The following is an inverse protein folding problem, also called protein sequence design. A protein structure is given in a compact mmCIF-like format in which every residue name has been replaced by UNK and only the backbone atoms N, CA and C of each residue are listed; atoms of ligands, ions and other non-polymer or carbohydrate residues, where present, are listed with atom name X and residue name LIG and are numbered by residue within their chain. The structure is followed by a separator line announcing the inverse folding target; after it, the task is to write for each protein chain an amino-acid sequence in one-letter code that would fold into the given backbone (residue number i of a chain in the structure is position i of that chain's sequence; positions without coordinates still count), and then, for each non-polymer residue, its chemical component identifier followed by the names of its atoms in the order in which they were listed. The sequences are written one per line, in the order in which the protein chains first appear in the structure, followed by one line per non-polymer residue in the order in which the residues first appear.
data_IF_746081719399
#
_entry.id   IF_746081719399
#
_cell.length_a   1.000
_cell.length_b   1.000
_cell.length_c   1.000
_cell.angle_alpha   90.00
_cell.angle_beta   90.00
_cell.angle_gamma   90.00
#
_symmetry.space_group_name_H-M   'P 1'
#
loop_
_entity.id
_entity.type
_entity.pdbx_description
1 polymer ?
#
# COMPACT_ATOMS: atom_id res chain seq x y z
N UNK A 1 -12.54 -5.77 -4.35
CA UNK A 1 -12.55 -7.23 -3.89
C UNK A 1 -12.59 -7.70 -2.77
N UNK A 2 -12.36 -6.94 -1.75
CA UNK A 2 -12.01 -7.57 -0.22
C UNK A 2 -13.48 -7.80 -0.01
N UNK A 3 -14.59 -6.81 0.15
CA UNK A 3 -15.83 -7.19 0.43
C UNK A 3 -16.53 -8.16 -0.48
N UNK A 4 -16.49 -8.39 -1.69
CA UNK A 4 -16.77 -9.30 -2.35
C UNK A 4 -16.18 -11.05 -1.71
N UNK A 5 -15.08 -11.18 -1.29
CA UNK A 5 -14.53 -12.12 -0.70
C UNK A 5 -15.14 -12.31 0.83
N UNK A 6 -15.06 -10.69 1.53
CA UNK A 6 -16.00 -10.94 2.57
C UNK A 6 -17.46 -11.44 2.54
N UNK A 7 -18.11 -11.03 1.78
CA UNK A 7 -19.57 -11.39 1.50
C UNK A 7 -19.54 -13.12 1.32
N UNK A 8 -18.65 -13.49 0.31
CA UNK A 8 -18.63 -15.11 0.68
C UNK A 8 -18.49 -15.80 2.03
N UNK A 9 -17.29 -15.95 2.34
CA UNK A 9 -17.28 -15.87 3.79
C UNK A 9 -17.84 -15.63 4.63
N UNK A 10 -18.65 -14.55 4.97
CA UNK A 10 -20.23 -14.28 5.83
C UNK A 10 -21.33 -15.03 5.24
N UNK A 11 -21.67 -16.01 3.94
CA UNK A 11 -22.48 -17.13 3.76
C UNK A 11 -21.71 -18.60 4.26
N UNK A 12 -20.67 -18.44 4.19
CA UNK A 12 -19.95 -19.80 4.56
C UNK A 12 -20.06 -20.29 6.08
N UNK A 13 -19.21 -19.00 6.82
CA UNK A 13 -19.02 -19.17 8.31
C UNK A 13 -19.01 -18.09 8.98
N UNK A 14 -20.91 -17.53 8.97
CA UNK A 14 -21.01 -16.08 9.36
C UNK A 14 -20.26 -15.62 10.67
N UNK A 15 -20.23 -14.39 10.44
CA UNK A 15 -19.46 -13.54 11.62
C UNK A 15 -17.71 -14.18 12.24
N UNK A 16 -17.63 -15.11 11.70
CA UNK A 16 -16.10 -15.91 12.44
C UNK A 16 -15.28 -15.07 11.64
N UNK A 17 -15.14 -14.91 10.13
CA UNK A 17 -13.25 -14.16 9.86
C UNK A 17 -13.20 -12.65 10.24
N UNK A 18 -12.63 -12.21 10.65
CA UNK A 18 -12.43 -10.41 10.32
C UNK A 18 -11.87 -10.30 9.43
N UNK A 19 -12.03 -8.72 8.95
CA UNK A 19 -12.24 -8.19 7.93
C UNK A 19 -10.36 -8.03 7.73
N UNK A 20 -9.51 -7.95 8.89
CA UNK A 20 -8.37 -7.91 9.25
C UNK A 20 -8.03 -8.96 8.49
N UNK A 21 -7.88 -9.97 8.62
CA UNK A 21 -7.92 -11.04 8.47
C UNK A 21 -8.41 -11.62 6.99
N UNK A 22 -9.17 -10.96 6.77
CA UNK A 22 -9.46 -11.18 5.00
C UNK A 22 -8.20 -10.60 4.59
N UNK A 23 -8.00 -9.13 4.67
CA UNK A 23 -6.69 -8.76 3.96
C UNK A 23 -5.28 -9.40 3.76
N UNK A 24 -5.45 -9.90 4.88
CA UNK A 24 -3.76 -10.47 5.27
C UNK A 24 -3.51 -11.78 4.32
N UNK A 25 -4.84 -12.75 4.28
CA UNK A 25 -5.11 -13.80 3.86
C UNK A 25 -4.98 -13.20 1.92
N UNK A 26 -6.30 -12.11 1.53
CA UNK A 26 -5.72 -11.94 -0.02
C UNK A 26 -4.70 -11.51 -0.44
N UNK A 27 -3.49 -10.66 0.67
CA UNK A 27 -2.32 -10.45 -0.07
C UNK A 27 -1.39 -11.43 -0.47
N UNK A 28 -1.52 -12.40 0.45
CA UNK A 28 -0.33 -13.77 0.43
C UNK A 28 -1.10 -14.02 -1.03
N UNK A 29 -2.46 -14.22 -1.12
CA UNK A 29 -3.41 -15.39 -2.11
C UNK A 29 -2.99 -14.41 -3.90
N UNK A 30 -2.76 -13.03 -3.83
CA UNK A 30 -2.26 -11.90 -4.61
C UNK A 30 -0.74 -12.46 -4.98
N UNK A 31 -0.05 -12.44 -4.11
CA UNK A 31 1.76 -12.27 -4.60
C UNK A 31 1.84 -14.18 -5.11
N UNK A 32 0.94 -15.09 -4.49
CA UNK A 32 1.29 -16.27 -4.84
C UNK A 32 0.42 -16.50 -6.40
N UNK A 33 -0.20 -16.01 -6.71
CA UNK A 33 -1.03 -16.14 -7.96
C UNK A 33 0.28 -15.07 -9.25
N UNK A 34 0.35 -14.12 -8.74
CA UNK A 34 1.30 -13.61 -9.02
C UNK A 34 2.77 -14.10 -9.27
N UNK A 35 3.36 -14.95 -8.55
CA UNK A 35 4.41 -16.03 -8.88
C UNK A 35 5.38 -16.27 -7.68
N UNK A 36 4.99 -15.65 -6.13
CA UNK A 36 5.41 -15.70 -5.09
C UNK A 36 5.33 -17.17 -4.64
N UNK A 37 6.24 -17.50 -3.85
CA UNK A 37 6.19 -19.03 -3.10
C UNK A 37 5.05 -18.39 -2.12
N UNK A 38 4.02 -19.48 -1.31
CA UNK A 38 2.74 -19.48 -0.46
C UNK A 38 3.85 -19.45 0.76
N UNK A 39 3.46 -18.34 2.03
CA UNK A 39 3.49 -18.68 3.00
C UNK A 39 2.19 -18.91 3.75
N UNK A 40 2.23 -19.27 5.53
CA UNK A 40 1.15 -19.01 6.12
C UNK A 40 1.20 -18.38 6.48
N UNK A 41 -0.20 -17.58 6.64
CA UNK A 41 -0.92 -16.39 7.79
C UNK A 41 -1.06 -16.70 8.79
N UNK A 42 -0.86 -16.03 9.41
CA UNK A 42 -1.50 -16.13 11.21
C UNK A 42 -3.02 -15.33 10.91
N UNK A 43 -3.50 -16.01 11.74
CA UNK A 43 -4.98 -15.64 11.78
C UNK A 43 -5.67 -14.88 13.06
N UNK A 44 -6.67 -15.23 13.55
CA UNK A 44 -7.17 -14.24 14.52
C UNK A 44 -7.18 -12.87 14.75
N UNK A 45 -6.78 -12.37 13.70
CA UNK A 45 -6.49 -10.78 14.09
C UNK A 45 -8.49 -9.90 14.26
N UNK A 46 -8.72 -9.07 15.24
CA UNK A 46 -9.58 -8.44 14.90
C UNK A 46 -9.95 -7.02 14.30
N UNK A 47 -11.58 -6.65 14.06
CA UNK A 47 -11.60 -5.66 13.56
C UNK A 47 -11.47 -4.07 14.09
N UNK A 48 -10.80 -3.14 14.05
CA UNK A 48 -11.16 -2.03 14.82
C UNK A 48 -12.16 -1.45 14.77
N UNK A 49 -12.59 -0.23 15.29
CA UNK A 49 -13.45 0.72 15.02
C UNK A 49 -13.22 2.51 14.97
N UNK A 50 -12.05 2.51 15.21
CA UNK A 50 -11.08 3.56 14.42
C UNK A 50 -10.61 3.83 13.63
N UNK A 51 -10.70 4.92 12.32
CA UNK A 51 -10.51 4.84 11.24
C UNK A 51 -9.69 6.80 11.60
N UNK A 52 -8.34 7.07 11.79
CA UNK A 52 -7.95 8.20 11.92
C UNK A 52 -7.05 8.65 10.55
N UNK A 53 -7.23 9.79 9.69
CA UNK A 53 -6.42 10.33 8.34
C UNK A 53 -5.31 10.83 8.92
N UNK A 54 -5.36 11.24 10.10
CA UNK A 54 -4.01 11.72 10.97
C UNK A 54 -2.80 11.14 11.06
N UNK A 55 -3.46 9.68 11.68
CA UNK A 55 -2.83 8.86 12.24
C UNK A 55 -2.24 7.82 10.75
N UNK A 56 -2.69 7.61 9.24
CA UNK A 56 -2.10 7.38 8.45
C UNK A 56 -1.10 8.31 7.85
N UNK A 57 -1.34 9.77 7.45
CA UNK A 57 -0.39 10.47 7.06
C UNK A 57 1.08 10.42 8.51
N UNK A 58 0.64 10.01 9.15
CA UNK A 58 2.02 10.47 10.45
C UNK A 58 2.83 8.65 10.74
N UNK A 59 1.91 7.76 10.51
CA UNK A 59 2.17 6.33 10.42
C UNK A 59 2.58 5.72 8.78
N UNK A 60 2.24 6.76 7.57
CA UNK A 60 2.73 5.95 6.15
C UNK A 60 4.28 6.14 5.70
N UNK A 61 5.05 5.84 5.64
CA UNK A 61 6.15 5.96 5.00
C UNK A 61 6.31 6.42 3.19
N UNK A 62 6.52 7.87 3.33
CA UNK A 62 6.40 8.47 2.00
C UNK A 62 7.60 8.32 1.06
N UNK A 63 7.15 8.21 -0.35
CA UNK A 63 7.91 7.33 -1.18
C UNK A 63 9.21 8.27 -1.69
N UNK A 64 9.45 9.86 -1.16
CA UNK A 64 10.42 11.03 -1.02
C UNK A 64 11.54 10.33 0.30
N UNK A 65 11.41 9.52 1.03
CA UNK A 65 12.28 9.22 2.25
C UNK A 65 13.60 8.54 2.24
N UNK A 66 14.29 9.14 2.91
CA UNK A 66 15.79 8.80 2.75
C UNK A 66 15.90 7.52 3.69
N UNK A 67 17.47 6.72 3.30
CA UNK A 67 17.51 5.84 4.24
C UNK A 67 17.33 5.64 6.35
N UNK A 68 17.51 6.65 6.24
CA UNK A 68 17.31 7.09 8.01
C UNK A 68 16.05 7.30 8.25
N UNK A 69 14.88 8.07 7.47
CA UNK A 69 13.72 7.81 7.86
C UNK A 69 13.06 6.04 7.22
N UNK A 70 13.75 5.87 6.48
CA UNK A 70 12.71 4.12 6.22
C UNK A 70 13.21 3.47 7.08
N UNK A 71 14.50 3.22 7.94
CA UNK A 71 15.13 2.41 9.07
C UNK A 71 14.10 2.92 10.32
N UNK A 72 13.78 4.27 10.34
CA UNK A 72 13.28 4.70 11.71
C UNK A 72 11.95 4.30 11.74
N UNK A 73 11.21 4.47 10.24
CA UNK A 73 9.90 4.04 10.66
C UNK A 73 9.01 2.73 10.25
N UNK A 74 10.19 1.96 10.17
CA UNK A 74 10.19 0.40 10.24
C UNK A 74 10.29 0.10 11.12
N UNK A 75 11.61 0.44 12.08
CA UNK A 75 11.75 0.24 12.99
C UNK A 75 10.87 0.65 14.39
N UNK A 76 9.79 1.41 14.38
CA UNK A 76 8.73 1.73 15.09
C UNK A 76 7.61 0.82 14.88
N UNK A 77 7.52 -0.09 14.03
CA UNK A 77 6.65 -0.94 13.83
C UNK A 77 7.13 -2.50 14.17
N UNK A 78 8.57 -2.06 14.56
CA UNK A 78 9.02 -3.33 15.14
C UNK A 78 9.59 -4.12 14.02
N UNK A 79 9.97 -3.84 12.66
CA UNK A 79 10.35 -4.72 11.75
C UNK A 79 12.06 -3.91 11.18
N UNK A 80 12.54 -5.29 11.24
CA UNK A 80 14.07 -5.03 10.88
C UNK A 80 14.82 -4.26 9.36
N UNK A 81 15.65 -4.16 9.74
CA UNK A 81 16.59 -3.46 8.51
C UNK A 81 16.35 -4.07 6.99
N UNK A 82 16.59 -5.84 7.38
CA UNK A 82 16.09 -6.80 6.31
C UNK A 82 14.83 -6.76 5.81
N UNK A 83 13.57 -6.75 7.15
CA UNK A 83 12.12 -6.58 6.60
C UNK A 83 12.13 -5.58 5.82
N UNK A 84 12.74 -4.25 5.81
CA UNK A 84 12.85 -3.30 5.01
C UNK A 84 12.89 -3.66 3.95
N UNK A 85 14.15 -4.04 3.30
CA UNK A 85 14.57 -4.30 2.27
C UNK A 85 13.96 -5.27 1.40
N UNK A 86 13.77 -6.25 2.24
CA UNK A 86 12.48 -7.43 1.50
C UNK A 86 11.27 -6.84 1.13
N UNK A 87 10.44 -6.36 2.54
CA UNK A 87 9.07 -5.52 1.97
C UNK A 87 9.13 -4.64 0.83
N UNK A 88 10.08 -3.44 0.32
CA UNK A 88 10.43 -3.03 -0.58
C UNK A 88 10.39 -3.73 -1.75
N UNK A 89 10.31 -5.14 -1.80
CA UNK A 89 10.84 -5.71 -3.10
C UNK A 89 9.61 -6.18 -3.44
N UNK A 90 8.25 -5.52 -2.77
CA UNK A 90 6.72 -5.76 -2.88
C UNK A 90 6.37 -4.88 -4.27
N UNK A 91 7.29 -3.79 -4.55
CA UNK A 91 7.71 -2.51 -5.67
C UNK A 91 7.88 -3.89 -6.92
N UNK A 92 8.02 -4.92 -7.23
CA UNK A 92 7.72 -5.93 -8.40
C UNK A 92 6.86 -5.66 -8.94
N UNK A 93 5.75 -5.38 -8.31
CA UNK A 93 4.13 -5.42 -8.67
C UNK A 93 3.42 -4.14 -8.30
N UNK A 94 2.60 -3.99 -10.00
CA UNK A 94 1.94 -2.88 -9.64
C UNK A 94 2.15 -1.36 -10.22
N UNK A 95 1.63 -0.74 -10.06
CA UNK A 95 1.92 0.52 -10.37
C UNK A 95 1.74 1.96 -9.69
N UNK A 96 2.31 3.17 -9.72
CA UNK A 96 2.41 3.99 -9.04
C UNK A 96 1.99 5.59 -9.76
N UNK A 97 1.21 6.56 -9.66
CA UNK A 97 0.76 7.34 -10.32
C UNK A 97 2.40 8.27 -9.80
N UNK A 98 2.39 9.03 -11.37
CA UNK A 98 3.15 10.19 -11.59
C UNK A 98 4.13 11.47 -10.40
N UNK A 99 2.76 11.71 -9.38
CA UNK A 99 2.94 12.64 -7.99
C UNK A 99 3.90 12.33 -7.53
N UNK A 100 3.52 10.62 -7.31
CA UNK A 100 4.63 10.34 -6.49
C UNK A 100 5.94 10.00 -6.60
N UNK A 101 6.17 10.49 -7.80
CA UNK A 101 8.02 10.43 -8.12
C UNK A 101 7.82 11.65 -8.84
N UNK A 102 7.28 12.79 -9.21
CA UNK A 102 7.46 13.87 -9.82
C UNK A 102 8.76 14.81 -9.52
N UNK A 103 8.68 15.07 -8.35
CA UNK A 103 10.04 15.70 -7.46
C UNK A 103 11.13 15.33 -8.29
N UNK A 104 11.35 14.06 -8.08
CA UNK A 104 12.64 13.38 -9.12
C UNK A 104 13.08 13.53 -10.35
N UNK A 105 12.11 14.20 -11.32
CA UNK A 105 11.90 14.49 -12.78
C UNK A 105 12.22 15.71 -12.56
N UNK A 106 11.33 17.02 -11.94
CA UNK A 106 10.91 18.21 -12.33
C UNK A 106 11.85 19.46 -10.74
N UNK A 107 11.62 18.74 -10.00
CA UNK A 107 12.25 19.42 -8.84
C UNK A 107 12.81 19.04 -7.50
N UNK A 108 13.95 18.30 -7.40
CA UNK A 108 14.65 17.11 -6.56
C UNK A 108 15.07 17.94 -5.74
N UNK A 109 15.54 18.91 -6.24
CA UNK A 109 16.41 20.13 -4.96
C UNK A 109 15.84 21.14 -4.78
N UNK A 110 14.64 21.21 -5.12
CA UNK A 110 13.67 22.34 -4.89
C UNK A 110 13.81 23.61 -6.04
N UNK A 111 15.15 23.30 -6.84
CA UNK A 111 15.61 24.24 -8.11
C UNK A 111 15.55 24.20 -9.36
N UNK A 112 14.35 23.32 -9.73
CA UNK A 112 13.79 22.98 -11.13
C UNK A 112 14.50 21.92 -11.74
N UNK A 113 15.58 20.98 -10.90
CA UNK A 113 16.35 20.18 -11.19
C UNK A 113 15.88 18.68 -11.23
N UNK A 114 17.00 17.89 -11.14
CA UNK A 114 16.23 16.27 -11.95
C UNK A 114 17.35 15.34 -10.90
N UNK A 115 16.76 14.29 -10.04
CA UNK A 115 17.58 13.64 -9.35
C UNK A 115 18.62 12.69 -10.06
N UNK A 116 19.99 13.24 -9.42
CA UNK A 116 21.31 12.69 -10.36
C UNK A 116 21.28 11.35 -9.55
N UNK A 117 20.62 10.58 -9.24
CA UNK A 117 20.83 9.28 -8.56
C UNK A 117 19.36 8.63 -9.57
N UNK A 118 18.99 8.77 -10.23
CA UNK A 118 18.47 8.04 -11.26
C UNK A 118 18.72 8.79 -12.86
N UNK A 119 18.15 7.11 -13.18
CA UNK A 119 19.32 7.19 -14.59
C UNK A 119 18.88 7.95 -15.58
N UNK A 120 19.55 8.51 -16.63
CA UNK A 120 18.93 9.65 -17.43
C UNK A 120 18.43 9.46 -18.57
N UNK A 121 18.62 8.09 -19.21
CA UNK A 121 17.36 7.58 -19.95
C UNK A 121 16.77 7.09 -19.51
N UNK A 122 16.17 6.61 -18.10
CA UNK A 122 14.68 6.56 -17.53
C UNK A 122 14.50 7.23 -17.28
N UNK A 123 14.60 8.62 -17.05
CA UNK A 123 14.50 10.26 -16.76
C UNK A 123 13.76 10.20 -18.32
N UNK A 124 14.49 10.19 -19.45
CA UNK A 124 13.70 10.59 -20.61
C UNK A 124 12.39 9.72 -21.17
N UNK A 125 12.51 8.13 -20.28
CA UNK A 125 10.92 7.65 -20.47
C UNK A 125 10.33 8.10 -19.43
N UNK A 126 10.44 8.08 -18.70
CA UNK A 126 9.25 8.61 -17.55
C UNK A 126 9.00 10.37 -17.77
N UNK A 127 9.58 11.42 -18.60
CA UNK A 127 8.89 12.11 -18.75
C UNK A 127 8.36 12.35 -19.89
N UNK A 128 8.26 11.06 -20.74
CA UNK A 128 7.64 11.12 -21.92
C UNK A 128 6.04 11.09 -21.37
N UNK A 129 5.83 9.90 -19.97
CA UNK A 129 4.90 9.51 -19.44
C UNK A 129 4.36 10.30 -18.56
N UNK A 130 4.70 11.26 -17.23
CA UNK A 130 4.58 12.15 -16.67
C UNK A 130 4.89 13.22 -16.72
N UNK A 131 4.05 14.33 -16.84
CA UNK A 131 3.81 15.50 -17.55
C UNK A 131 4.58 16.57 -16.06
N UNK A 132 5.05 18.04 -16.07
CA UNK A 132 4.85 18.69 -14.76
C UNK A 132 3.66 18.61 -13.93
N UNK A 133 3.33 18.66 -13.05
CA UNK A 133 1.88 18.65 -12.32
C UNK A 133 0.78 17.24 -12.58
N UNK A 134 1.22 16.27 -13.48
CA UNK A 134 0.59 15.28 -13.27
C UNK A 134 0.43 14.29 -12.33
N UNK A 135 -0.95 14.46 -12.28
CA UNK A 135 -1.30 13.43 -10.71
C UNK A 135 -1.73 12.45 -10.91
N UNK A 136 -2.56 11.72 -12.07
CA UNK A 136 -3.78 10.64 -12.34
C UNK A 136 -2.43 9.86 -12.91
N UNK A 137 -1.96 9.85 -14.10
CA UNK A 137 -0.95 8.80 -14.70
C UNK A 137 -0.48 7.86 -14.00
N UNK A 138 -0.79 6.75 -14.09
CA UNK A 138 -0.03 5.44 -13.83
C UNK A 138 1.40 4.85 -14.49
N UNK A 139 1.90 4.48 -13.88
CA UNK A 139 3.30 3.89 -14.35
C UNK A 139 3.64 2.62 -13.84
N UNK A 140 4.06 2.20 -14.40
CA UNK A 140 5.13 0.78 -13.70
C UNK A 140 5.87 0.87 -12.82
N UNK A 141 5.49 0.57 -11.68
CA UNK A 141 7.09 0.47 -10.86
C UNK A 141 8.10 -0.36 -10.66
N UNK A 142 7.76 -1.46 -11.74
CA UNK A 142 8.79 -2.90 -12.29
C UNK A 142 8.31 -2.57 -13.90
N UNK A 143 9.27 -1.99 -14.48
CA UNK A 143 8.88 -1.69 -16.00
C UNK A 143 9.52 -2.73 -16.95
N UNK A 144 8.51 -4.03 -17.18
CA UNK A 144 8.66 -4.92 -18.34
C UNK A 144 8.77 -6.22 -16.91
N UNK A 145 8.30 -6.12 -15.45
CA UNK A 145 7.61 -7.21 -15.49
C UNK A 145 6.32 -6.69 -13.83
N UNK A 146 6.18 -5.56 -14.68
CA UNK A 146 4.47 -5.31 -14.09
C UNK A 146 3.39 -6.17 -13.21
N UNK A 147 2.93 -7.18 -13.44
CA UNK A 147 2.05 -8.25 -13.27
C UNK A 147 2.97 -9.27 -12.68
N UNK A 148 3.88 -9.41 -12.50
CA UNK A 148 4.62 -10.35 -11.60
C UNK A 148 5.26 -10.63 -11.04
N UNK A 149 5.25 -11.19 -9.79
CA UNK A 149 5.82 -10.90 -8.46
C UNK A 149 7.42 -12.07 -8.70
N UNK A 150 8.49 -11.48 -8.92
CA UNK A 150 9.47 -11.34 -9.07
C UNK A 150 10.84 -11.23 -8.35
N UNK A 151 12.23 -11.03 -9.15
CA UNK A 151 13.38 -10.29 -8.33
C UNK A 151 13.59 -8.88 -9.30
N UNK A 152 12.81 -8.61 -10.23
CA UNK A 152 13.55 -7.83 -11.39
C UNK A 152 13.15 -6.40 -10.48
N UNK A 153 12.61 -5.92 -9.79
CA UNK A 153 12.43 -5.15 -8.70
C UNK A 153 14.66 -4.73 -8.05
N UNK A 154 15.14 -6.11 -7.32
CA UNK A 154 16.66 -5.60 -7.36
C UNK A 154 17.22 -5.63 -8.54
N UNK A 155 17.11 -6.11 -9.97
CA UNK A 155 17.54 -5.65 -10.95
C UNK A 155 18.08 -4.45 -11.62
N UNK A 156 16.79 -3.66 -10.75
CA UNK A 156 16.42 -2.24 -11.48
C UNK A 156 17.51 -1.25 -10.58
N UNK A 157 17.14 -2.01 -8.98
CA UNK A 157 18.12 -0.78 -7.88
C UNK A 157 19.23 -0.49 -8.40
N UNK A 158 20.32 -1.62 -8.41
CA UNK A 158 21.73 -0.92 -9.15
C UNK A 158 21.99 -0.20 -10.37
N UNK A 159 21.16 -0.22 -11.28
CA UNK A 159 20.81 0.55 -12.33
C UNK A 159 20.24 1.47 -12.23
N UNK A 160 20.40 2.04 -11.21
CA UNK A 160 19.74 3.34 -11.10
C UNK A 160 18.16 3.62 -11.51
N UNK A 161 17.19 2.80 -11.21
CA UNK A 161 15.85 2.75 -12.19
C UNK A 161 14.59 1.94 -10.83
N UNK A 162 15.05 2.32 -9.97
CA UNK A 162 13.70 2.11 -8.87
C UNK A 162 12.92 3.72 -8.83
N UNK A 163 11.95 3.28 -8.95
CA UNK A 163 10.81 4.56 -9.28
C UNK A 163 11.11 5.65 -8.30
N UNK A 164 10.86 5.33 -7.04
CA UNK A 164 10.89 6.07 -5.84
C UNK A 164 12.38 6.83 -5.29
N UNK A 165 12.19 7.92 -4.56
CA UNK A 165 13.52 8.01 -3.30
C UNK A 165 13.91 6.86 -2.69
N UNK A 166 12.46 6.45 -2.01
CA UNK A 166 12.80 5.60 -1.28
C UNK A 166 13.89 4.13 -1.83
N UNK A 167 13.40 4.03 -2.77
CA UNK A 167 13.71 2.76 -3.46
C UNK A 167 15.62 3.08 -3.34
N UNK A 168 15.93 4.25 -4.02
CA UNK A 168 17.47 4.28 -4.43
C UNK A 168 17.83 4.22 -3.21
N UNK A 169 16.91 4.57 -2.39
CA UNK A 169 17.98 5.53 -0.85
C UNK A 169 18.52 4.02 -0.16
N UNK A 170 18.04 2.42 -0.56
CA UNK A 170 18.13 1.52 0.07
C UNK A 170 19.59 0.78 -0.13
N UNK A 171 20.64 1.66 -1.58
CA UNK A 171 21.99 1.91 -1.79
C UNK A 171 22.84 2.90 -0.77
N UNK A 172 21.83 3.33 -0.18
CA UNK A 172 22.48 4.30 0.70
C UNK A 172 22.75 3.88 2.32
N UNK A 173 22.48 2.02 2.34
CA UNK A 173 22.68 1.77 3.40
C UNK A 173 23.30 0.09 3.27
N UNK A 174 24.80 -0.05 4.16
CA UNK A 174 25.15 -0.99 3.47
C UNK A 174 24.50 -2.56 3.84
N UNK A 175 23.85 -2.77 5.15
CA UNK A 175 22.98 -4.00 5.18
C UNK A 175 21.84 -3.89 3.76
N UNK A 176 20.95 -3.12 3.64
CA UNK A 176 20.26 -3.35 2.93
C UNK A 176 20.71 -3.67 1.56
N UNK A 177 22.29 -2.86 1.18
CA UNK A 177 22.65 -3.09 -0.18
C UNK A 177 23.07 -4.70 -0.40
N UNK A 178 23.80 -4.93 0.97
CA UNK A 178 24.05 -5.97 0.78
C UNK A 178 22.82 -7.31 0.79
N UNK A 179 21.95 -7.20 1.15
CA UNK A 179 20.59 -8.10 0.63
C UNK A 179 20.44 -8.21 -0.48
N UNK A 180 20.31 -7.23 -1.38
CA UNK A 180 20.31 -6.50 -2.77
C UNK A 180 21.45 -7.25 -4.00
N UNK A 181 22.74 -7.09 -3.22
CA UNK A 181 23.47 -7.74 -4.03
C UNK A 181 23.80 -9.22 -3.62
N UNK A 182 23.19 -9.77 -2.64
CA UNK A 182 22.44 -11.15 -2.24
C UNK A 182 21.68 -11.99 -3.62
N UNK A 183 20.35 -11.15 -3.56
CA UNK A 183 18.94 -12.21 -4.24
C UNK A 183 19.84 -11.77 -5.80
N UNK A 184 20.81 -10.31 -6.13
CA UNK A 184 21.32 -10.70 -7.69
C UNK A 184 21.89 -11.64 -7.65
N UNK A 185 23.18 -11.85 -7.03
CA UNK A 185 24.06 -12.68 -7.26
C UNK A 185 23.72 -14.56 -7.13
N UNK A 186 22.10 -14.57 -6.17
CA UNK A 186 21.45 -15.70 -6.60
C UNK A 186 20.54 -16.37 -7.64
N UNK A 187 20.27 -15.01 -8.11
CA UNK A 187 18.96 -15.06 -8.55
C UNK A 187 17.69 -15.38 -7.76
N UNK A 188 17.33 -14.43 -6.57
CA UNK A 188 16.71 -14.06 -5.93
C UNK A 188 16.64 -15.54 -5.10
N UNK A 189 17.00 -16.29 -4.60
CA UNK A 189 17.01 -17.59 -4.01
C UNK A 189 16.18 -17.56 -2.82
N UNK A 190 16.76 -16.93 -2.16
CA UNK A 190 15.70 -16.48 -0.74
C UNK A 190 14.51 -15.39 -0.50
N UNK A 191 14.68 -14.69 -1.62
CA UNK A 191 13.50 -13.79 -1.35
C UNK A 191 12.40 -13.96 -1.71
N UNK A 192 11.53 -15.18 -1.46
CA UNK A 192 10.35 -15.28 -1.66
C UNK A 192 9.93 -16.06 -0.21
N UNK A 193 10.99 -16.83 0.52
CA UNK A 193 11.18 -16.99 1.80
C UNK A 193 11.11 -15.80 2.59
N UNK A 194 12.15 -14.72 2.74
CA UNK A 194 12.45 -13.65 2.92
C UNK A 194 10.49 -13.08 3.23
N UNK A 195 10.54 -12.35 2.15
CA UNK A 195 8.95 -12.24 2.12
C UNK A 195 8.04 -12.24 2.82
N UNK A 196 7.73 -13.49 2.70
CA UNK A 196 7.15 -14.69 3.42
C UNK A 196 7.26 -14.28 4.65
N UNK A 197 8.07 -14.27 5.34
CA UNK A 197 8.42 -14.31 6.41
C UNK A 197 8.33 -12.71 6.92
N UNK A 198 8.72 -11.71 6.11
CA UNK A 198 8.55 -10.05 6.17
C UNK A 198 6.90 -9.87 6.51
N UNK A 199 6.28 -10.67 5.77
CA UNK A 199 4.78 -10.36 5.42
C UNK A 199 4.36 -10.93 6.87
N UNK A 200 4.69 -11.56 7.57
CA UNK A 200 3.83 -12.82 8.55
C UNK A 200 4.47 -11.31 10.00
N UNK A 201 5.45 -10.83 9.62
CA UNK A 201 5.89 -9.78 11.15
C UNK A 201 5.23 -8.78 10.69
N UNK A 202 5.13 -7.79 9.43
CA UNK A 202 4.14 -6.77 9.29
C UNK A 202 2.72 -7.07 9.84
N UNK A 203 2.24 -8.82 9.26
CA UNK A 203 0.89 -8.79 10.00
C UNK A 203 0.69 -8.77 11.19
N UNK A 204 1.56 -8.64 12.35
CA UNK A 204 1.81 -9.13 13.42
C UNK A 204 1.44 -7.62 14.17
N UNK A 205 1.58 -6.36 13.11
CA UNK A 205 1.68 -5.31 13.83
C UNK A 205 0.33 -4.49 14.48
N UNK A 206 0.47 -4.05 15.60
CA UNK A 206 -0.64 -3.26 16.36
C UNK A 206 -2.50 -4.80 16.23
N UNK A 207 -2.15 -5.42 16.14
CA UNK A 207 -3.14 -6.35 15.88
C UNK A 207 -4.30 -6.36 17.55
N UNK A 208 -5.47 -6.61 16.96
CA UNK A 208 -6.55 -6.65 18.12
C UNK A 208 -6.57 -8.11 18.04
N UNK A 209 -6.79 -8.38 19.54
CA UNK A 209 -6.77 -10.22 19.34
C UNK A 209 -7.89 -11.07 20.87
N UNK A 210 -8.67 -12.08 20.90
CA UNK A 210 -9.43 -12.33 21.76
C UNK A 210 -10.61 -11.94 21.61
N UNK A 211 -10.87 -10.51 22.88
CA UNK A 211 -12.11 -10.03 23.25
C UNK A 211 -11.94 -8.52 22.36
N UNK A 212 -11.10 -7.94 21.93
CA UNK A 212 -10.40 -6.77 21.59
C UNK A 212 -11.06 -6.48 20.22
N UNK A 213 -11.69 -5.48 19.96
CA UNK A 213 -12.57 -4.53 18.75
C UNK A 213 -13.42 -6.25 18.28
N UNK A 214 -14.07 -6.01 16.90
CA UNK A 214 -15.29 -6.63 16.45
C UNK A 214 -14.99 -7.77 15.14
N UNK A 215 -15.67 -8.40 14.77
CA UNK A 215 -15.57 -9.34 13.88
C UNK A 215 -16.77 -8.67 13.05
N UNK A 216 -16.51 -8.08 11.66
CA UNK A 216 -17.31 -6.56 10.98
C UNK A 216 -17.81 -8.06 9.92
N UNK A 217 -19.35 -7.88 10.06
CA UNK A 217 -20.19 -8.55 8.69
C UNK A 217 -19.41 -7.74 7.25
N UNK A 218 -19.31 -6.84 7.13
CA UNK A 218 -19.25 -5.63 6.04
C UNK A 218 -18.11 -4.48 6.75
N UNK A 219 -16.68 -4.96 5.50
CA UNK A 219 -15.27 -4.41 5.77
C UNK A 219 -15.14 -2.65 5.65
N UNK A 220 -16.35 -1.89 4.59
CA UNK A 220 -16.56 -0.76 4.18
C UNK A 220 -17.16 -0.27 4.92
N UNK A 221 -18.09 -0.41 6.01
CA UNK A 221 -18.94 0.12 7.10
C UNK A 221 -18.22 1.07 7.87
N UNK A 222 -18.87 2.17 7.55
CA UNK A 222 -18.16 3.37 7.89
C UNK A 222 -18.02 2.96 9.64
N UNK A 223 -16.97 3.34 10.35
CA UNK A 223 -17.21 3.55 11.84
C UNK A 223 -16.74 4.85 12.12
N UNK A 224 -16.97 5.26 13.37
CA UNK A 224 -16.88 7.08 13.71
C UNK A 224 -15.43 8.05 12.80
N UNK A 225 -15.68 9.06 12.17
CA UNK A 225 -14.54 9.30 11.50
C UNK A 225 -14.35 10.63 12.37
N UNK A 226 -13.14 10.49 13.81
CA UNK A 226 -12.36 11.77 14.33
C UNK A 226 -12.43 12.76 13.27
N UNK A 227 -12.55 13.60 13.13
CA UNK A 227 -12.57 15.15 12.03
C UNK A 227 -12.27 16.39 13.42
N UNK A 228 -11.11 16.22 13.66
CA UNK A 228 -10.63 17.30 14.99
C UNK A 228 -10.90 18.39 14.10
N UNK A 229 -11.75 19.58 14.40
CA UNK A 229 -11.38 20.96 13.61
C UNK A 229 -10.67 21.67 14.97
N UNK A 230 -9.58 22.77 14.36
CA UNK A 230 -8.99 23.42 15.42
C UNK A 230 -10.29 24.33 15.75
N UNK A 231 -10.55 25.14 17.19
CA UNK A 231 -10.78 26.40 17.29
C UNK A 231 -12.45 26.29 17.08
N UNK A 232 -12.89 26.00 18.84
CA UNK A 232 -13.91 26.91 19.45
C UNK A 232 -15.28 27.31 18.54
N UNK A 233 -16.14 26.09 17.99
CA UNK A 233 -17.40 25.42 17.73
C UNK A 233 -17.84 24.31 17.39
N UNK A 234 -18.29 23.57 18.16
CA UNK A 234 -18.79 22.40 18.01
C UNK A 234 -19.93 22.74 17.41
N UNK A 235 -19.85 21.82 15.75
CA UNK A 235 -20.83 21.61 14.81
C UNK A 235 -20.93 19.99 14.99
N UNK A 236 -21.96 19.49 15.38
CA UNK A 236 -22.38 18.31 15.25
C UNK A 236 -22.86 18.31 13.75
N UNK A 237 -21.95 17.77 12.43
CA UNK A 237 -22.49 17.12 11.74
C UNK A 237 -22.52 15.59 11.92
N UNK A 238 -24.27 15.57 12.19
CA UNK A 238 -25.08 14.05 12.10
C UNK A 238 -25.03 13.91 10.50
N UNK A 239 -23.74 13.01 9.49
CA UNK A 239 -24.02 12.78 8.03
C UNK A 239 -25.27 11.35 8.40
N UNK A 240 -26.71 11.79 8.45
CA UNK A 240 -27.29 10.90 7.64
C UNK A 240 -27.76 10.47 6.77
N UNK A 241 -27.57 8.72 7.03
CA UNK A 241 -27.13 7.82 6.14
C UNK A 241 -27.99 8.26 4.63
N UNK A 242 -27.11 8.07 3.75
CA UNK A 242 -27.82 7.31 2.23
C UNK A 242 -27.36 6.30 1.98
N UNK A 243 -28.09 5.12 2.74
CA UNK A 243 -28.48 3.93 1.92
C UNK A 243 -29.62 4.23 0.35
N UNK A 244 -29.13 4.26 0.00
CA UNK A 244 -30.19 3.65 -1.57
C UNK A 244 -29.44 2.96 -2.48
N UNK A 245 -30.32 2.07 -2.54
CA UNK A 245 -30.18 1.12 -4.14
C UNK A 245 -30.30 1.53 -5.37
N UNK A 246 -29.61 1.84 -5.74
CA UNK A 246 -29.33 2.62 -7.90
C UNK A 246 -30.40 1.91 -8.41
N UNK A 247 -30.51 3.07 -9.10
CA UNK A 247 -29.64 3.82 -9.83
C UNK A 247 -30.86 5.72 -9.96
N UNK A 248 -30.16 6.65 -10.17
CA UNK A 248 -30.77 8.29 -10.97
C UNK A 248 -31.05 8.73 -9.56
N UNK A 249 -30.08 10.00 -9.08
CA UNK A 249 -29.69 11.30 -8.93
C UNK A 249 -28.83 11.90 -8.36
N UNK A 250 -28.19 13.25 -8.93
CA UNK A 250 -27.32 13.36 -9.09
C UNK A 250 -27.13 14.56 -7.83
N UNK A 251 -26.60 13.75 -6.25
CA UNK A 251 -26.49 15.38 -5.43
C UNK A 251 -24.99 16.16 -5.40
N UNK A 252 -25.32 17.06 -5.93
CA UNK A 252 -24.13 17.75 -5.47
C UNK A 252 -24.26 18.36 -4.31
N UNK A 253 -23.12 18.01 -3.05
CA UNK A 253 -22.39 18.76 -2.14
C UNK A 253 -21.45 20.38 -2.53
N UNK A 254 -21.85 21.18 -2.80
CA UNK A 254 -21.15 22.58 -2.86
C UNK A 254 -20.67 23.11 -1.41
N UNK A 255 -19.49 22.30 -0.83
CA UNK A 255 -18.84 23.21 0.23
C UNK A 255 -18.46 24.28 0.01
N UNK A 256 -18.17 25.25 0.01
CA UNK A 256 -17.67 26.81 0.17
C UNK A 256 -16.85 27.22 1.46
N UNK A 257 -15.39 26.83 0.65
CA UNK A 257 -14.48 27.58 1.82
C UNK A 257 -13.17 28.15 1.27
N UNK A 258 -12.64 29.20 0.36
CA UNK A 258 -11.95 30.17 -0.06
C UNK A 258 -11.65 29.81 -1.22
N UNK A 259 -12.34 29.88 -2.12
CA UNK A 259 -12.42 30.32 -3.73
C UNK A 259 -11.73 29.15 -4.15
N UNK A 260 -11.68 28.08 -3.69
CA UNK A 260 -11.07 26.54 -4.92
C UNK A 260 -11.96 25.60 -4.38
N UNK A 261 -12.25 24.97 -5.64
CA UNK A 261 -13.17 23.61 -5.59
C UNK A 261 -12.57 22.39 -5.61
N UNK A 262 -12.64 21.64 -4.73
CA UNK A 262 -12.73 20.09 -4.68
C UNK A 262 -13.75 19.19 -4.86
N UNK A 263 -13.27 18.09 -5.96
CA UNK A 263 -13.82 17.14 -6.35
C UNK A 263 -13.12 15.79 -6.07
N UNK A 264 -13.98 14.51 -5.49
CA UNK A 264 -13.12 13.61 -4.98
C UNK A 264 -13.88 12.70 -6.14
N UNK A 265 -12.99 11.85 -6.39
CA UNK A 265 -13.58 10.75 -7.66
C UNK A 265 -13.11 9.44 -7.09
N UNK A 266 -14.44 8.56 -6.97
CA UNK A 266 -14.11 6.98 -6.82
C UNK A 266 -13.60 6.27 -8.21
N UNK A 267 -12.87 5.79 -8.53
CA UNK A 267 -12.38 4.89 -9.15
C UNK A 267 -11.88 3.36 -8.90
N UNK A 268 -12.70 2.19 -9.22
CA UNK A 268 -12.15 0.79 -9.05
C UNK A 268 -12.79 0.28 -10.60
N UNK A 269 -11.72 -0.39 -11.02
CA UNK A 269 -11.75 -1.40 -11.85
C UNK A 269 -11.13 -2.65 -11.76
N UNK A 270 -11.99 -4.02 -11.94
CA UNK A 270 -11.46 -5.15 -11.95
C UNK A 270 -10.30 -5.94 -11.70
N UNK A 271 -9.96 -7.12 -10.68
CA UNK A 271 -9.51 -8.19 -11.02
C UNK A 271 -10.49 -9.67 -10.56
N UNK A 272 -10.40 -10.04 -11.13
CA UNK A 272 -11.04 -12.06 -10.79
C UNK A 272 -9.87 -12.70 -10.49
N UNK A 273 -9.80 -13.05 -9.52
CA UNK A 273 -9.61 -14.69 -8.76
C UNK A 273 -9.70 -14.60 -7.49
N UNK A 274 -10.11 -15.30 -7.34
CA UNK A 274 -9.79 -16.41 -5.98
C UNK A 274 -10.71 -17.39 -5.33
N UNK A 275 -10.06 -18.39 -4.60
CA UNK A 275 -10.74 -19.36 -4.41
C UNK A 275 -11.17 -19.32 -3.20
N UNK A 276 -12.57 -19.82 -2.54
CA UNK A 276 -13.00 -19.62 -1.19
C UNK A 276 -13.19 -20.80 -0.19
N UNK A 277 -12.21 -21.98 -0.42
CA UNK A 277 -12.16 -23.27 0.48
C UNK A 277 -11.52 -22.83 1.93
N UNK A 278 -10.21 -22.31 1.94
CA UNK A 278 -9.33 -22.81 2.92
C UNK A 278 -9.25 -22.00 4.03
N UNK A 279 -10.25 -20.75 4.19
CA UNK A 279 -10.59 -19.49 5.14
C UNK A 279 -11.40 -19.96 6.43
N UNK A 280 -12.08 -20.68 5.77
CA UNK A 280 -13.27 -21.10 7.21
C UNK A 280 -12.22 -22.87 8.52
N UNK A 281 -11.31 -22.77 7.63
CA UNK A 281 -11.10 -24.24 8.18
C UNK A 281 -9.64 -23.89 9.05
N UNK A 282 -8.80 -22.67 9.11
CA UNK A 282 -7.63 -22.70 10.04
C UNK A 282 -8.36 -20.83 10.97
N UNK A 283 -9.68 -21.23 11.39
CA UNK A 283 -10.12 -19.95 12.20
C UNK A 283 -10.43 -20.59 13.61
#
# INVERSE_FOLDING_TARGET
VIDRVKTALEKACPGTVSCADVLAIVARDVVVATGALSYDVETGRRDGNVSSLNEALNNLVPPNANITTLKADFAMKGLSVKDLVVLSGGHTLGTSHCSSFSDRLYNFTGKGDTDPKLDSNYIARLKLKCKPNDQTTLVEMDPGSVRTFDIKYFDLIPKRRGLFTSDAALLDDSETKAYIDLQIKTGGSTFFKDFGVSMVNMGRIGVLTGTAGEVRKVCAKRIYVEIFHTSDYMVLYYLYACSLPAPTILSFLVGFSNNNLFASLCIFKNMNVFSTATACMHV
#
